data_IF_852965122002
#
_entry.id   IF_852965122002
#
_cell.length_a   1.000
_cell.length_b   1.000
_cell.length_c   1.000
_cell.angle_alpha   90.00
_cell.angle_beta   90.00
_cell.angle_gamma   90.00
#
_symmetry.space_group_name_H-M   'P 1'
#
loop_
_entity.id
_entity.type
_entity.pdbx_description
1 polymer ?
#
# COMPACT_ATOMS: atom_id res chain seq x y z
N UNK A 1 -10.35 -12.29 22.02
CA UNK A 1 -10.28 -12.81 20.38
C UNK A 1 -9.40 -11.89 19.83
N UNK A 2 -8.50 -11.43 19.41
CA UNK A 2 -7.87 -10.69 18.56
C UNK A 2 -7.78 -11.30 17.27
N UNK A 3 -8.33 -10.76 16.65
CA UNK A 3 -8.53 -11.08 15.31
C UNK A 3 -7.29 -10.63 14.11
N UNK A 4 -6.26 -11.51 13.73
CA UNK A 4 -5.14 -10.78 13.20
C UNK A 4 -5.41 -11.00 11.95
N UNK A 5 -5.96 -9.90 10.80
CA UNK A 5 -5.94 -9.87 9.76
C UNK A 5 -4.67 -10.77 8.76
N UNK A 6 -4.68 -11.23 8.07
CA UNK A 6 -4.16 -12.40 7.22
C UNK A 6 -4.00 -11.22 5.50
N UNK A 7 -2.75 -11.18 5.51
CA UNK A 7 -2.45 -10.51 4.14
C UNK A 7 -2.08 -11.52 3.22
N UNK A 8 -3.11 -11.36 2.11
CA UNK A 8 -3.21 -12.49 0.78
C UNK A 8 -2.27 -11.98 -0.10
N UNK A 9 -1.77 -10.55 -0.38
CA UNK A 9 -1.52 -9.92 -1.55
C UNK A 9 -0.99 -8.75 -1.36
N UNK A 10 0.35 -8.13 -1.74
CA UNK A 10 0.49 -7.23 -1.45
C UNK A 10 1.64 -6.81 -2.84
N UNK A 11 0.95 -5.69 -3.88
CA UNK A 11 1.57 -5.27 -4.92
C UNK A 11 2.07 -3.74 -5.28
N UNK A 12 3.10 -3.13 -5.34
CA UNK A 12 3.61 -2.00 -5.75
C UNK A 12 3.32 -1.90 -7.25
N UNK A 13 3.06 -0.63 -7.85
CA UNK A 13 2.54 0.03 -9.09
C UNK A 13 2.43 1.81 -9.52
N UNK A 14 2.60 1.85 -10.70
CA UNK A 14 2.82 3.26 -10.54
C UNK A 14 1.37 4.20 -10.20
N UNK A 15 0.06 3.39 -10.83
CA UNK A 15 -1.14 3.49 -10.16
C UNK A 15 -2.27 2.82 -9.77
N UNK A 16 -3.27 2.75 -9.29
CA UNK A 16 -4.46 2.36 -9.09
C UNK A 16 -5.67 2.60 -9.30
N UNK A 17 -6.52 2.08 -10.59
CA UNK A 17 -7.78 3.05 -11.06
C UNK A 17 -8.88 1.85 -10.53
N UNK A 18 -9.87 2.12 -9.92
CA UNK A 18 -11.17 1.90 -9.50
C UNK A 18 -12.09 1.85 -10.27
N UNK A 19 -12.63 0.70 -11.32
CA UNK A 19 -14.00 0.84 -11.59
C UNK A 19 -15.10 1.16 -10.96
N UNK A 20 -15.61 2.33 -11.14
CA UNK A 20 -16.57 2.62 -10.68
C UNK A 20 -18.50 1.97 -10.48
N UNK A 21 -18.30 1.14 -11.15
CA UNK A 21 -19.56 0.08 -11.70
C UNK A 21 -19.03 -0.92 -11.13
N UNK A 22 -18.13 -1.44 -11.44
CA UNK A 22 -17.43 -3.15 -10.81
C UNK A 22 -16.87 -3.19 -9.23
N UNK A 23 -16.32 -1.80 -8.73
CA UNK A 23 -15.31 -1.82 -7.53
C UNK A 23 -14.04 -2.92 -7.84
N UNK A 24 -13.91 -3.28 -9.58
CA UNK A 24 -13.11 -3.98 -9.49
C UNK A 24 -11.65 -3.06 -9.80
N UNK A 25 -10.15 -3.60 -9.22
CA UNK A 25 -9.19 -2.70 -9.16
C UNK A 25 -8.31 -2.94 -10.54
N UNK A 26 -7.52 -1.82 -11.30
CA UNK A 26 -6.89 -2.33 -12.34
C UNK A 26 -5.24 -1.46 -12.08
N UNK A 27 -4.27 -2.26 -11.56
CA UNK A 27 -2.62 -1.94 -11.58
C UNK A 27 -1.99 -1.80 -12.74
N UNK A 28 -1.65 -0.58 -12.72
CA UNK A 28 -0.55 -0.04 -13.77
C UNK A 28 0.69 0.30 -13.93
N UNK A 29 1.66 -0.23 -14.43
CA UNK A 29 2.69 -0.12 -14.15
C UNK A 29 3.07 -0.61 -13.19
N UNK A 30 3.02 -1.90 -12.79
CA UNK A 30 3.60 -3.20 -11.58
C UNK A 30 4.88 -2.80 -11.59
N UNK A 31 5.60 -2.99 -10.87
CA UNK A 31 7.23 -3.00 -10.82
C UNK A 31 7.16 -3.67 -9.43
N UNK A 32 8.97 -4.12 -9.18
CA UNK A 32 9.83 -4.89 -8.11
C UNK A 32 10.56 -3.98 -7.68
N UNK A 33 11.82 -2.83 -8.56
CA UNK A 33 12.52 -2.50 -8.61
C UNK A 33 12.15 -0.78 -8.85
N UNK A 34 13.22 -0.09 -8.14
CA UNK A 34 12.93 1.86 -8.29
C UNK A 34 14.00 1.85 -8.96
N UNK A 35 14.29 2.22 -10.26
CA UNK A 35 15.65 2.69 -11.09
C UNK A 35 15.85 4.32 -10.63
N UNK A 36 16.86 4.54 -10.02
CA UNK A 36 17.43 5.84 -9.77
C UNK A 36 19.07 5.85 -10.46
N UNK A 37 19.18 7.30 -11.33
CA UNK A 37 20.42 7.56 -11.68
C UNK A 37 21.23 8.69 -10.61
N UNK A 38 20.56 8.74 -10.05
CA UNK A 38 21.72 9.84 -9.08
C UNK A 38 20.56 9.76 -7.64
N UNK A 39 21.43 10.02 -6.56
CA UNK A 39 20.36 10.24 -5.27
C UNK A 39 20.76 11.83 -4.65
N UNK A 40 19.76 12.84 -4.08
CA UNK A 40 18.77 12.00 -3.50
C UNK A 40 17.98 12.27 -4.81
N UNK A 41 16.86 11.17 -5.14
CA UNK A 41 15.50 11.28 -6.16
C UNK A 41 14.84 11.74 -5.37
N UNK A 42 14.02 12.05 -6.04
CA UNK A 42 11.88 12.27 -5.82
C UNK A 42 11.46 11.31 -7.07
N UNK A 43 10.68 10.52 -6.22
CA UNK A 43 9.51 9.04 -6.69
C UNK A 43 8.40 10.00 -6.76
N UNK A 44 7.80 10.31 -7.96
CA UNK A 44 6.49 11.00 -8.24
C UNK A 44 5.29 10.84 -7.37
N UNK A 45 4.87 9.52 -7.51
CA UNK A 45 3.89 8.82 -7.18
C UNK A 45 4.35 6.97 -7.26
N UNK A 46 4.10 6.53 -6.22
CA UNK A 46 4.09 4.95 -6.23
C UNK A 46 2.69 4.69 -5.04
N UNK A 47 1.96 3.90 -5.68
CA UNK A 47 0.80 3.36 -5.55
C UNK A 47 1.10 1.63 -4.91
N UNK A 48 0.16 1.40 -3.72
CA UNK A 48 0.54 -0.21 -3.49
C UNK A 48 -1.03 -0.68 -3.24
N UNK A 49 -1.09 -1.50 -3.77
CA UNK A 49 -2.41 -2.05 -4.20
C UNK A 49 -2.08 -2.96 -2.47
N UNK A 50 -3.20 -3.96 -1.88
CA UNK A 50 -3.40 -4.74 -0.59
C UNK A 50 -4.34 -5.69 -0.34
N UNK A 51 -4.11 -7.26 -0.10
CA UNK A 51 -5.54 -7.73 -0.05
C UNK A 51 -5.50 -8.05 0.92
N UNK A 52 -6.18 -8.41 2.19
CA UNK A 52 -6.44 -9.32 3.36
C UNK A 52 -7.72 -9.93 3.39
N UNK A 53 -7.83 -10.54 4.51
CA UNK A 53 -8.80 -11.49 4.69
C UNK A 53 -8.48 -11.51 6.20
N UNK A 54 -9.24 -12.80 7.02
CA UNK A 54 -9.67 -13.21 8.62
C UNK A 54 -9.57 -11.81 9.45
N UNK A 55 -9.72 -10.94 8.92
CA UNK A 55 -10.66 -9.53 9.55
C UNK A 55 -12.12 -9.07 9.76
N UNK A 56 -12.16 -8.98 11.14
CA UNK A 56 -13.43 -8.60 11.72
C UNK A 56 -13.31 -7.22 12.01
N UNK A 57 -14.05 -6.17 12.13
CA UNK A 57 -14.47 -5.32 13.17
C UNK A 57 -14.26 -3.63 12.34
N UNK A 58 -13.43 -2.81 12.73
CA UNK A 58 -12.88 -1.87 12.87
C UNK A 58 -11.91 -1.34 12.97
N UNK A 59 -10.91 -1.46 11.38
CA UNK A 59 -9.19 -1.44 10.86
C UNK A 59 -8.95 -0.02 10.72
N UNK A 60 -7.88 -0.02 10.79
CA UNK A 60 -6.88 1.25 10.54
C UNK A 60 -5.52 0.97 10.05
N UNK A 61 -5.46 1.03 8.45
CA UNK A 61 -4.23 -0.01 7.64
C UNK A 61 -3.36 1.65 7.64
N UNK A 62 -2.42 1.67 7.83
CA UNK A 62 -1.08 2.48 7.19
C UNK A 62 -0.08 1.56 6.97
N UNK A 63 0.52 2.11 5.99
CA UNK A 63 1.78 1.33 5.22
C UNK A 63 2.96 2.36 5.18
N UNK A 64 4.11 1.58 5.69
CA UNK A 64 5.47 2.52 5.93
C UNK A 64 6.47 1.68 5.17
N UNK A 65 6.99 2.82 3.85
CA UNK A 65 7.61 2.76 3.39
C UNK A 65 9.69 3.17 4.12
N UNK A 66 10.24 1.97 4.39
CA UNK A 66 11.26 1.71 5.87
C UNK A 66 12.42 2.05 5.22
N UNK A 67 13.96 2.59 5.59
CA UNK A 67 15.06 2.30 4.84
C UNK A 67 15.66 1.23 6.10
N UNK A 68 15.91 -0.24 5.31
CA UNK A 68 15.78 -1.19 6.13
C UNK A 68 17.26 -0.87 6.96
N UNK A 69 18.35 -0.36 6.68
CA UNK A 69 19.39 -0.21 7.26
C UNK A 69 19.48 0.59 8.49
N UNK A 70 18.63 1.79 8.18
CA UNK A 70 18.73 2.64 9.51
C UNK A 70 17.09 2.73 10.51
N UNK A 71 16.68 1.76 9.85
CA UNK A 71 15.32 1.33 10.18
C UNK A 71 14.35 3.02 10.62
N UNK A 72 14.37 4.04 9.37
CA UNK A 72 13.97 5.06 9.15
C UNK A 72 13.36 5.17 8.59
N UNK A 73 12.15 5.60 8.54
CA UNK A 73 10.77 5.94 7.85
C UNK A 73 10.84 6.92 7.02
N UNK A 74 10.54 6.57 5.53
CA UNK A 74 11.15 7.52 4.31
C UNK A 74 9.78 8.02 3.93
N UNK A 75 8.55 7.65 4.13
CA UNK A 75 7.20 7.58 3.85
C UNK A 75 6.22 6.74 4.60
N UNK A 76 4.59 7.42 4.81
CA UNK A 76 3.75 6.58 4.96
C UNK A 76 2.25 6.64 4.42
N UNK A 77 1.97 5.92 4.12
CA UNK A 77 0.20 6.28 3.68
C UNK A 77 -0.73 5.49 4.56
N UNK A 78 -1.86 6.12 4.35
CA UNK A 78 -3.08 5.68 5.54
C UNK A 78 -4.41 5.50 4.98
N UNK A 79 -5.25 4.93 4.70
CA UNK A 79 -6.59 4.90 4.11
C UNK A 79 -7.39 5.49 5.46
N UNK A 80 -8.24 5.93 5.24
CA UNK A 80 -9.46 5.96 5.87
C UNK A 80 -9.74 4.66 7.10
N UNK A 81 -10.70 4.84 8.43
CA UNK A 81 -11.13 3.67 8.79
C UNK A 81 -11.97 2.79 8.16
N UNK A 82 -11.57 1.46 8.05
CA UNK A 82 -12.62 0.67 7.43
C UNK A 82 -13.04 -0.43 8.90
N UNK A 83 -14.48 -0.38 8.15
CA UNK A 83 -15.27 -1.46 9.07
C UNK A 83 -15.34 -3.18 8.04
N UNK A 84 -14.65 -4.19 8.67
CA UNK A 84 -15.25 -5.31 7.44
C UNK A 84 -15.80 -6.17 8.57
N UNK A 85 -17.26 -6.18 8.24
CA UNK A 85 -18.31 -6.90 8.57
C UNK A 85 -18.12 -8.56 8.84
N UNK A 86 -17.80 -9.23 7.56
CA UNK A 86 -17.69 -10.54 7.37
C UNK A 86 -16.03 -11.18 7.67
N UNK A 87 -15.42 -11.57 8.84
CA UNK A 87 -14.11 -12.16 9.11
C UNK A 87 -13.46 -13.23 7.31
N UNK A 88 -14.27 -13.92 6.77
CA UNK A 88 -14.43 -14.75 5.60
C UNK A 88 -14.21 -14.10 4.39
N UNK A 89 -14.47 -12.45 4.52
CA UNK A 89 -14.43 -12.14 3.41
C UNK A 89 -13.03 -11.40 2.70
N UNK A 90 -12.40 -11.44 1.87
CA UNK A 90 -11.54 -11.24 0.92
C UNK A 90 -11.59 -9.49 1.05
N UNK A 91 -10.72 -8.54 1.10
CA UNK A 91 -11.23 -7.12 0.77
C UNK A 91 -9.83 -6.59 0.59
N UNK A 92 -10.12 -5.48 -0.83
CA UNK A 92 -8.79 -5.15 -1.13
C UNK A 92 -8.70 -3.38 -1.23
N UNK A 93 -7.54 -3.04 -1.05
CA UNK A 93 -7.14 -1.63 -0.70
C UNK A 93 -6.00 -0.96 -1.80
N UNK A 94 -6.64 0.37 -1.87
CA UNK A 94 -4.79 0.86 -2.31
C UNK A 94 -4.65 1.89 -1.87
N UNK A 95 -3.33 2.33 -1.58
CA UNK A 95 -2.80 3.51 -0.92
C UNK A 95 -1.57 4.18 -1.81
N UNK A 96 -2.07 5.48 -2.43
CA UNK A 96 -1.12 6.23 -3.11
C UNK A 96 -0.29 7.28 -2.50
N UNK A 97 1.14 7.27 -2.25
CA UNK A 97 2.06 7.60 -1.72
C UNK A 97 2.52 8.88 -3.13
N UNK A 98 2.91 10.06 -2.26
CA UNK A 98 3.09 11.00 -3.36
C UNK A 98 4.24 12.18 -3.15
N UNK A 99 5.19 12.02 -4.17
CA UNK A 99 6.73 13.07 -3.55
C UNK A 99 7.45 11.89 -2.55
N UNK A 100 7.87 10.92 -3.02
CA UNK A 100 8.70 10.23 -2.42
C UNK A 100 9.91 10.37 -2.40
N UNK A 101 10.50 10.74 -1.32
CA UNK A 101 11.74 11.50 -1.08
C UNK A 101 13.31 10.22 -0.99
N UNK A 102 14.06 9.98 -1.56
CA UNK A 102 14.74 9.03 -1.22
C UNK A 102 16.24 10.02 -0.99
N UNK A 103 16.62 9.61 -0.15
CA UNK A 103 17.94 10.32 0.41
C UNK A 103 19.30 9.25 -0.12
N UNK A 104 20.50 10.01 -0.30
CA UNK A 104 21.62 9.56 -0.26
C UNK A 104 21.48 8.10 0.70
N UNK A 105 21.99 6.61 0.17
CA UNK A 105 21.93 5.96 1.07
C UNK A 105 23.50 6.24 2.38
#
# INVERSE_FOLDING_TARGET
MSFRPSLQAIVVCDTIIEDRNTGKKSLIGIFTHLASKTFPCNYPSMSIYFCVTDAAGNYTFSLKLVHLDQDKQIAEGTIPPIEIKDRLQIVDYGITMLQVQFHAP
#
